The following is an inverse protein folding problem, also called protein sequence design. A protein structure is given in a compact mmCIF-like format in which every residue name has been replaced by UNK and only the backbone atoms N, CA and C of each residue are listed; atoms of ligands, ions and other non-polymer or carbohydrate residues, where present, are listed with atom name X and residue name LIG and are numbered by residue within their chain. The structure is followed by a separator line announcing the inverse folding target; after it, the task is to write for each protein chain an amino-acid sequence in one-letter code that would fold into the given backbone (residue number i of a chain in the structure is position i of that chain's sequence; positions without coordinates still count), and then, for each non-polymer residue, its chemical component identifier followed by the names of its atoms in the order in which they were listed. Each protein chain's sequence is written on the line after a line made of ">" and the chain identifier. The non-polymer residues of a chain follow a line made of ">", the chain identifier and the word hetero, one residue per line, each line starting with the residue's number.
data_IF_730347275760
#
_entry.id   IF_730347275760
#
_cell.length_a   1.000
_cell.length_b   1.000
_cell.length_c   1.000
_cell.angle_alpha   90.00
_cell.angle_beta   90.00
_cell.angle_gamma   90.00
#
_symmetry.space_group_name_H-M   'P 1'
#
loop_
_entity.id
_entity.type
_entity.pdbx_description
1 polymer ?
#
# COMPACT_ATOMS: atom_id res chain seq x y z
N UNK A 1 -15.90 0.39 31.41
CA UNK A 1 -15.20 0.80 30.41
C UNK A 1 -13.94 -0.06 29.74
N UNK A 2 -13.24 -0.19 30.93
CA UNK A 2 -11.70 -0.73 30.35
C UNK A 2 -12.06 -2.20 29.84
N UNK A 3 -13.20 -2.67 30.31
CA UNK A 3 -14.13 -4.25 29.34
C UNK A 3 -14.10 -3.83 28.82
N UNK A 4 -14.85 -3.28 28.08
CA UNK A 4 -15.49 -3.24 26.58
C UNK A 4 -14.51 -2.80 25.43
N UNK A 5 -13.27 -2.03 26.00
CA UNK A 5 -12.48 -1.76 25.40
C UNK A 5 -11.49 -2.96 25.09
N UNK A 6 -11.26 -3.53 26.02
CA UNK A 6 -10.66 -4.82 25.94
C UNK A 6 -11.30 -5.91 25.06
N UNK A 7 -12.90 -6.36 24.91
CA UNK A 7 -12.90 -6.95 23.99
C UNK A 7 -13.34 -6.66 22.56
N UNK A 8 -13.02 -4.85 22.41
CA UNK A 8 -13.43 -4.68 20.78
C UNK A 8 -11.90 -4.75 20.68
N UNK A 9 -10.91 -4.30 21.57
CA UNK A 9 -9.38 -4.80 21.09
C UNK A 9 -9.27 -6.22 20.94
N UNK A 10 -9.22 -7.22 21.18
CA UNK A 10 -9.32 -8.19 21.25
C UNK A 10 -10.19 -9.03 19.79
N UNK A 11 -10.80 -8.47 19.30
CA UNK A 11 -11.50 -8.54 18.08
C UNK A 11 -10.64 -9.16 16.63
N UNK A 12 -10.97 -10.19 16.05
CA UNK A 12 -10.56 -10.09 14.87
C UNK A 12 -10.12 -8.99 13.66
N UNK A 13 -9.44 -8.62 13.38
CA UNK A 13 -9.24 -7.33 12.40
C UNK A 13 -9.87 -8.28 10.98
N UNK A 14 -8.79 -9.90 10.74
CA UNK A 14 -9.16 -10.16 9.40
C UNK A 14 -9.87 -11.96 9.82
N UNK A 15 -10.32 -12.32 8.90
CA UNK A 15 -10.77 -13.87 8.98
C UNK A 15 -10.17 -14.63 9.39
N UNK A 16 -10.34 -15.33 10.75
CA UNK A 16 -9.66 -16.04 11.16
C UNK A 16 -9.14 -17.57 10.53
N UNK A 17 -7.53 -17.65 10.32
CA UNK A 17 -7.30 -19.00 9.65
C UNK A 17 -8.12 -20.56 9.89
N UNK A 18 -8.49 -20.74 9.31
CA UNK A 18 -8.68 -22.14 9.83
C UNK A 18 -7.53 -23.38 9.49
N UNK A 19 -6.25 -23.18 9.03
CA UNK A 19 -5.15 -23.55 8.94
C UNK A 19 -4.79 -24.00 10.29
N UNK A 20 -4.29 -25.30 11.10
CA UNK A 20 -3.69 -26.10 11.64
C UNK A 20 -2.47 -25.35 12.38
N UNK A 21 -1.68 -24.88 11.21
CA UNK A 21 -0.07 -24.57 11.25
C UNK A 21 -0.01 -23.03 11.55
N UNK A 22 -1.10 -22.29 11.34
CA UNK A 22 -1.17 -20.97 11.80
C UNK A 22 -2.85 -20.06 12.72
N UNK A 23 -2.63 -20.68 14.09
CA UNK A 23 -3.97 -20.49 14.73
C UNK A 23 -3.74 -18.75 15.34
N UNK A 24 -2.95 -17.93 14.88
CA UNK A 24 -2.73 -16.52 15.59
C UNK A 24 -3.54 -15.82 14.99
N UNK A 25 -4.26 -14.92 15.34
CA UNK A 25 -5.76 -14.32 14.80
C UNK A 25 -4.54 -12.73 15.21
N UNK A 26 -5.18 -11.87 14.04
CA UNK A 26 -4.21 -10.39 14.43
C UNK A 26 -5.89 -9.97 15.03
N UNK A 27 -5.36 -9.28 16.00
CA UNK A 27 -6.41 -8.19 16.88
C UNK A 27 -5.50 -7.02 17.00
N UNK A 28 -6.53 -5.99 17.10
CA UNK A 28 -6.11 -4.26 17.39
C UNK A 28 -5.17 -4.91 19.03
N UNK A 29 -5.52 -5.29 19.73
CA UNK A 29 -4.79 -5.77 20.91
C UNK A 29 -3.05 -5.90 20.62
N UNK A 30 -3.06 -7.20 19.93
CA UNK A 30 -1.84 -7.34 19.22
C UNK A 30 -0.93 -6.43 18.54
N UNK A 31 -1.75 -5.51 17.69
CA UNK A 31 -1.28 -3.74 17.11
C UNK A 31 -0.61 -3.06 18.35
N UNK A 32 -1.14 -2.92 19.50
CA UNK A 32 -0.97 -2.57 20.03
C UNK A 32 0.13 -2.31 20.95
N UNK A 33 -0.10 -3.54 21.53
CA UNK A 33 0.84 -4.32 22.69
C UNK A 33 2.20 -5.22 22.36
N UNK A 34 1.73 -5.46 21.02
CA UNK A 34 2.81 -6.76 19.88
C UNK A 34 2.69 -8.12 21.48
N UNK A 35 1.59 -8.42 21.89
CA UNK A 35 1.61 -8.98 22.92
C UNK A 35 0.96 -10.23 22.18
N UNK A 36 1.08 -11.50 22.65
CA UNK A 36 0.01 -12.65 22.27
C UNK A 36 -0.67 -13.41 23.81
N UNK A 37 -1.46 -13.74 23.56
CA UNK A 37 -2.48 -14.19 25.26
C UNK A 37 -1.41 -15.02 26.02
N UNK A 38 -0.40 -15.53 25.17
CA UNK A 38 0.16 -16.83 26.17
C UNK A 38 1.72 -16.58 26.46
N UNK A 39 2.04 -15.21 26.32
CA UNK A 39 3.10 -14.81 27.26
C UNK A 39 3.35 -14.62 28.76
N UNK A 40 3.54 -15.79 29.06
CA UNK A 40 3.89 -15.43 30.46
C UNK A 40 5.59 -16.37 30.60
N UNK A 41 5.78 -15.94 29.88
CA UNK A 41 7.65 -16.84 29.96
C UNK A 41 8.26 -16.36 30.70
N UNK A 42 9.04 -17.11 32.18
CA UNK A 42 9.45 -17.57 32.78
C UNK A 42 11.08 -16.56 32.37
N UNK A 43 11.49 -15.94 32.87
CA UNK A 43 12.33 -14.52 32.67
C UNK A 43 13.44 -15.30 33.28
N UNK A 44 14.52 -16.20 32.54
CA UNK A 44 15.77 -16.24 33.16
C UNK A 44 16.47 -15.27 34.17
N UNK A 45 17.03 -15.65 35.15
CA UNK A 45 18.61 -14.32 35.36
C UNK A 45 19.45 -13.92 34.46
N UNK A 46 19.06 -13.05 33.61
CA UNK A 46 20.04 -12.64 32.17
C UNK A 46 20.15 -10.92 32.78
N UNK A 47 21.56 -10.90 33.02
CA UNK A 47 22.13 -9.65 32.69
C UNK A 47 21.38 -8.61 32.04
N UNK A 48 21.04 -7.36 32.18
CA UNK A 48 20.23 -6.53 31.83
C UNK A 48 20.58 -6.38 30.36
N UNK A 49 21.58 -6.11 29.84
CA UNK A 49 22.52 -5.69 28.69
C UNK A 49 21.77 -6.99 27.38
N UNK A 50 21.51 -7.99 28.48
CA UNK A 50 21.67 -9.45 27.38
C UNK A 50 19.96 -9.47 27.13
N UNK A 51 19.41 -9.35 28.28
CA UNK A 51 17.85 -9.40 28.20
C UNK A 51 17.14 -8.05 27.15
N UNK A 52 17.90 -6.69 27.02
CA UNK A 52 17.30 -5.76 26.07
C UNK A 52 18.01 -6.40 24.91
N UNK A 53 19.20 -7.31 24.58
CA UNK A 53 19.25 -7.35 23.10
C UNK A 53 18.52 -8.62 22.82
N UNK A 54 17.65 -9.61 23.86
CA UNK A 54 17.05 -10.71 23.36
C UNK A 54 15.33 -10.50 23.32
N UNK A 55 14.91 -8.97 24.25
CA UNK A 55 13.62 -8.39 23.76
C UNK A 55 13.85 -7.45 22.28
N UNK A 56 15.05 -6.77 22.08
CA UNK A 56 15.04 -6.11 20.92
C UNK A 56 14.67 -7.23 19.78
N UNK A 57 15.45 -8.13 19.50
CA UNK A 57 15.36 -8.91 18.52
C UNK A 57 14.28 -9.56 18.58
N UNK A 58 13.12 -9.94 19.73
CA UNK A 58 12.21 -10.49 19.78
C UNK A 58 11.06 -9.73 18.81
N UNK A 59 10.93 -8.12 19.46
CA UNK A 59 10.46 -7.26 18.64
C UNK A 59 10.54 -7.09 16.99
N UNK A 60 12.06 -6.96 16.88
CA UNK A 60 12.05 -7.25 15.28
C UNK A 60 11.53 -8.27 14.58
N UNK A 61 11.53 -9.48 15.22
CA UNK A 61 10.93 -10.36 14.29
C UNK A 61 9.27 -10.87 14.31
N UNK A 62 8.43 -10.22 15.99
CA UNK A 62 7.08 -9.40 16.12
C UNK A 62 6.97 -8.79 14.56
N UNK A 63 7.79 -7.79 14.58
CA UNK A 63 7.06 -6.53 13.43
C UNK A 63 7.45 -7.07 12.27
N UNK A 64 8.10 -7.78 11.86
CA UNK A 64 8.10 -8.66 10.67
C UNK A 64 7.32 -9.34 10.51
N UNK A 65 6.92 -10.28 11.07
CA UNK A 65 5.84 -11.34 11.16
C UNK A 65 4.56 -10.60 11.10
N UNK A 66 4.38 -9.77 11.82
CA UNK A 66 3.22 -8.35 11.74
C UNK A 66 2.74 -8.27 10.22
N UNK A 67 4.19 -6.87 9.65
CA UNK A 67 4.12 -6.52 8.56
C UNK A 67 3.74 -7.37 7.18
N UNK A 68 4.61 -8.74 7.12
CA UNK A 68 4.45 -9.54 6.68
C UNK A 68 2.95 -9.93 5.92
N UNK A 69 2.31 -10.44 7.11
CA UNK A 69 0.43 -11.08 7.44
C UNK A 69 0.05 -9.61 7.51
N UNK A 70 -0.22 -8.35 7.61
CA UNK A 70 -0.71 -7.19 7.31
C UNK A 70 -0.66 -6.90 5.84
N UNK A 71 0.28 -6.52 5.04
CA UNK A 71 0.09 -6.84 3.17
C UNK A 71 -0.57 -7.98 3.20
N UNK A 72 0.05 -9.05 3.45
CA UNK A 72 -0.97 -10.48 2.55
C UNK A 72 -2.11 -10.49 2.92
N UNK A 73 -2.38 -10.13 4.01
CA UNK A 73 -4.02 -10.81 4.64
C UNK A 73 -5.06 -9.90 4.65
N UNK A 74 -4.54 -7.99 5.47
CA UNK A 74 -5.41 -7.14 5.83
C UNK A 74 -5.07 -6.12 4.20
N UNK A 75 -4.20 -5.64 3.76
CA UNK A 75 -4.02 -4.37 2.99
C UNK A 75 -4.86 -4.70 1.11
N UNK A 76 -4.68 -6.61 1.27
CA UNK A 76 -4.87 -6.54 0.38
C UNK A 76 -7.35 -6.07 0.01
N UNK A 77 -7.70 -6.56 1.45
CA UNK A 77 -8.84 -6.15 1.57
C UNK A 77 -9.44 -4.59 1.30
N UNK A 78 -8.00 -3.87 1.88
CA UNK A 78 -8.48 -2.53 1.84
C UNK A 78 -8.51 -1.97 0.51
N UNK A 79 -8.04 -2.57 -0.69
CA UNK A 79 -8.24 -1.94 -2.06
C UNK A 79 -9.18 -2.63 -2.63
N UNK A 80 -10.57 -2.12 -2.68
CA UNK A 80 -11.21 -2.25 -3.31
C UNK A 80 -11.35 -2.53 -4.06
N UNK A 81 -11.11 -3.38 -5.23
CA UNK A 81 -11.03 -3.13 -7.05
C UNK A 81 -12.59 -2.42 -7.07
N UNK A 82 -12.26 -1.43 -7.69
CA UNK A 82 -13.66 -0.12 -8.21
C UNK A 82 -13.62 -0.98 -9.63
N UNK A 83 -14.64 -1.87 -10.24
CA UNK A 83 -14.91 -1.80 -11.48
C UNK A 83 -14.95 -0.35 -12.18
N UNK A 84 -14.77 -0.31 -13.35
CA UNK A 84 -15.25 0.93 -14.09
C UNK A 84 -16.37 1.04 -14.38
N UNK A 85 -17.32 1.21 -13.72
CA UNK A 85 -19.01 0.83 -14.03
C UNK A 85 -19.14 2.44 -14.22
N UNK A 86 -18.79 3.38 -14.11
CA UNK A 86 -18.94 4.90 -14.18
C UNK A 86 -17.48 5.62 -15.37
N UNK A 87 -17.98 6.16 -16.53
CA UNK A 87 -17.90 6.36 -17.28
C UNK A 87 -16.54 7.84 -17.03
N UNK A 88 -15.44 7.54 -16.69
CA UNK A 88 -14.40 8.82 -16.15
C UNK A 88 -14.69 10.23 -18.06
N UNK A 89 -14.25 11.72 -17.37
CA UNK A 89 -13.88 12.19 -18.57
C UNK A 89 -12.63 12.09 -19.23
N UNK A 90 -12.57 12.50 -20.44
CA UNK A 90 -11.18 11.81 -21.33
C UNK A 90 -10.41 13.05 -21.09
N UNK A 91 -8.97 13.00 -21.56
CA UNK A 91 -8.17 13.64 -21.57
C UNK A 91 -8.30 14.37 -22.36
N UNK A 92 -8.02 15.72 -22.20
CA UNK A 92 -7.73 16.95 -23.02
C UNK A 92 -6.72 17.16 -23.16
N UNK A 93 -6.14 18.46 -24.07
CA UNK A 93 -5.11 19.61 -24.46
C UNK A 93 -5.38 20.16 -23.28
N UNK A 94 -4.03 20.43 -22.28
CA UNK A 94 -3.28 21.43 -21.61
C UNK A 94 -3.67 20.49 -20.01
N UNK A 95 -4.21 19.47 -19.91
CA UNK A 95 -4.12 18.41 -18.72
C UNK A 95 -2.76 18.20 -18.04
N UNK A 96 -2.50 18.56 -16.74
CA UNK A 96 -1.72 18.01 -16.31
C UNK A 96 -1.98 16.61 -15.73
N UNK A 97 -0.62 15.69 -16.22
CA UNK A 97 -0.57 14.30 -16.19
C UNK A 97 0.41 13.87 -15.98
N UNK A 98 0.89 12.62 -14.75
CA UNK A 98 1.51 11.77 -14.56
C UNK A 98 2.02 11.13 -15.03
N UNK A 99 3.15 11.31 -15.67
CA UNK A 99 3.51 9.72 -16.70
C UNK A 99 4.56 8.85 -16.23
N UNK A 100 3.85 7.58 -16.34
CA UNK A 100 4.54 6.45 -15.64
C UNK A 100 5.69 5.89 -16.74
N UNK A 101 6.61 5.64 -16.17
CA UNK A 101 8.05 5.33 -16.67
C UNK A 101 8.01 3.99 -15.68
N UNK A 102 7.98 2.77 -16.91
CA UNK A 102 8.28 1.34 -15.88
C UNK A 102 9.71 1.42 -15.84
N UNK A 103 11.11 1.54 -16.11
CA UNK A 103 12.37 1.68 -15.43
C UNK A 103 12.54 2.79 -14.68
N UNK A 104 11.23 3.40 -14.26
CA UNK A 104 11.87 4.60 -13.13
C UNK A 104 10.92 4.23 -11.55
N UNK A 105 11.46 4.15 -10.57
CA UNK A 105 10.91 4.07 -9.21
C UNK A 105 9.60 5.27 -8.93
N UNK A 106 8.69 4.86 -8.66
CA UNK A 106 6.92 5.50 -8.43
C UNK A 106 7.15 6.71 -8.32
N UNK A 107 8.52 7.12 -7.33
CA UNK A 107 8.58 8.61 -7.06
C UNK A 107 9.32 9.68 -7.71
N UNK A 108 10.04 8.58 -8.76
CA UNK A 108 10.62 9.31 -9.79
C UNK A 108 9.74 9.81 -11.26
N UNK A 109 8.61 8.92 -11.59
CA UNK A 109 7.52 9.50 -12.50
C UNK A 109 7.67 10.92 -12.86
N UNK A 110 7.75 11.48 -14.11
CA UNK A 110 7.89 12.75 -14.53
C UNK A 110 6.88 13.55 -14.85
N UNK A 111 6.02 14.41 -14.14
CA UNK A 111 4.70 15.40 -14.77
C UNK A 111 4.84 16.23 -15.72
N UNK A 112 3.45 15.84 -16.59
CA UNK A 112 4.11 16.58 -18.09
C UNK A 112 2.78 17.00 -18.24
N UNK A 113 2.53 17.72 -19.34
CA UNK A 113 1.52 18.68 -19.92
C UNK A 113 0.73 18.00 -21.15
N UNK A 114 -0.47 17.46 -21.76
CA UNK A 114 -0.85 16.82 -22.52
C UNK A 114 -0.63 18.03 -23.30
N UNK A 115 -0.40 17.68 -24.27
CA UNK A 115 -0.01 18.58 -26.14
C UNK A 115 -1.47 18.33 -27.20
N UNK A 116 -1.53 17.06 -27.38
CA UNK A 116 -2.75 16.34 -28.35
C UNK A 116 -3.16 15.19 -27.87
N UNK A 117 -4.34 15.45 -28.15
CA UNK A 117 -4.84 13.92 -27.99
C UNK A 117 -5.20 13.19 -29.15
N UNK A 118 -5.44 11.50 -29.42
CA UNK A 118 -5.78 10.97 -30.58
C UNK A 118 -7.06 10.03 -29.54
N UNK A 119 -8.53 10.18 -30.01
CA UNK A 119 -9.55 9.63 -29.86
C UNK A 119 -9.41 8.37 -30.85
N UNK A 120 -10.21 7.89 -30.91
CA UNK A 120 -10.72 6.73 -31.83
C UNK A 120 -11.90 7.02 -32.54
N UNK A 121 -12.65 6.25 -33.05
CA UNK A 121 -13.58 6.01 -33.85
C UNK A 121 -14.81 6.31 -32.72
N UNK A 122 -14.96 5.94 -31.62
CA UNK A 122 -15.84 5.50 -30.71
C UNK A 122 -15.83 6.97 -29.56
N UNK A 123 -14.66 8.04 -29.72
CA UNK A 123 -14.74 9.74 -29.21
C UNK A 123 -14.09 9.46 -27.63
N UNK A 124 -12.98 8.02 -28.14
CA UNK A 124 -12.25 7.89 -26.80
C UNK A 124 -10.81 8.00 -27.11
N UNK A 125 -10.61 8.94 -26.13
CA UNK A 125 -8.89 9.12 -25.98
C UNK A 125 -7.94 7.68 -25.97
N UNK A 126 -7.18 7.30 -26.59
CA UNK A 126 -6.86 5.97 -26.51
C UNK A 126 -5.09 6.07 -26.42
N UNK A 127 -4.58 7.53 -27.05
CA UNK A 127 -3.29 7.67 -26.87
C UNK A 127 -3.25 9.43 -26.86
N UNK A 128 -2.21 9.90 -25.90
CA UNK A 128 -2.28 11.53 -25.94
C UNK A 128 -0.15 11.67 -26.20
N UNK A 129 -0.31 12.90 -26.42
CA UNK A 129 0.95 14.03 -26.72
C UNK A 129 1.24 14.36 -25.44
N UNK A 130 2.17 13.54 -24.77
CA UNK A 130 2.23 14.62 -23.62
C UNK A 130 4.23 15.16 -23.21
N UNK A 131 4.03 16.39 -23.18
CA UNK A 131 5.25 17.45 -23.03
C UNK A 131 6.43 17.15 -21.60
N UNK A 132 7.26 16.38 -21.68
CA UNK A 132 7.65 16.64 -19.90
C UNK A 132 8.85 17.32 -19.95
N UNK A 133 8.92 17.83 -19.29
CA UNK A 133 11.13 18.55 -18.96
C UNK A 133 11.51 16.93 -17.96
N UNK A 134 12.91 16.77 -19.16
CA UNK A 134 13.41 15.93 -18.69
C UNK A 134 15.10 16.40 -19.00
N UNK A 135 15.68 16.06 -17.81
CA UNK A 135 17.20 17.12 -17.59
C UNK A 135 17.07 18.67 -18.04
N UNK A 136 16.00 19.28 -17.52
CA UNK A 136 15.90 20.47 -18.12
C UNK A 136 15.53 20.92 -19.20
N UNK A 137 15.45 19.95 -19.97
CA UNK A 137 14.46 20.27 -21.46
C UNK A 137 13.14 19.70 -21.77
N UNK A 138 12.69 20.67 -22.75
CA UNK A 138 11.13 19.89 -23.29
C UNK A 138 10.89 19.37 -23.84
N UNK A 139 10.92 17.58 -23.62
CA UNK A 139 10.25 16.55 -24.38
C UNK A 139 9.65 16.22 -24.58
N UNK A 140 9.17 15.16 -25.49
CA UNK A 140 7.84 15.10 -25.91
C UNK A 140 7.28 13.38 -26.19
N UNK A 141 6.53 13.22 -25.33
CA UNK A 141 6.04 11.47 -26.22
C UNK A 141 4.70 11.17 -26.50
N UNK A 142 4.24 10.22 -27.11
CA UNK A 142 3.63 9.74 -27.06
C UNK A 142 3.18 8.52 -26.52
N UNK A 143 2.24 8.32 -25.45
CA UNK A 143 1.58 7.50 -23.93
C UNK A 143 0.65 7.03 -24.46
N UNK A 144 0.05 5.68 -24.40
CA UNK A 144 -1.48 5.12 -23.98
C UNK A 144 -1.53 5.87 -22.75
N UNK A 145 -3.40 6.08 -22.68
CA UNK A 145 -3.53 6.73 -21.74
C UNK A 145 -3.64 6.24 -20.01
N UNK A 146 -3.30 4.41 -20.48
CA UNK A 146 -2.96 3.72 -19.13
C UNK A 146 -1.47 3.68 -18.69
N UNK A 147 -0.67 4.72 -19.38
CA UNK A 147 0.42 5.51 -18.86
C UNK A 147 0.64 6.89 -18.30
N UNK A 148 -0.92 7.07 -18.30
CA UNK A 148 -0.97 8.72 -17.91
C UNK A 148 -1.93 8.79 -16.87
N UNK A 149 -1.53 9.46 -15.70
CA UNK A 149 -2.57 9.80 -14.40
C UNK A 149 -3.11 11.20 -14.33
N UNK A 150 -4.01 11.28 -14.46
CA UNK A 150 -4.65 12.78 -14.18
C UNK A 150 -4.78 13.13 -13.06
N UNK A 151 -4.61 14.61 -12.77
CA UNK A 151 -4.13 15.22 -11.10
C UNK A 151 -5.50 15.82 -11.04
N UNK A 152 -6.32 16.53 -11.97
CA UNK A 152 -7.44 17.18 -11.22
C UNK A 152 -9.26 17.25 -11.94
#
# INVERSE_FOLDING_TARGET
>A
MAEVCCIVNNRPITVVSSDPESPHVLSPNVLLTHKTDNDTEYIPDLSLKDTYKAQWKQVQVLANQFWKRWKTEYLHNLQLRKKWEVESRNLCKDDIVLMIDDTLHRNQWLTGTIVEVYPSSDGLVRKALVRVIKNGEPTTYIRPISKLVYFF
#
